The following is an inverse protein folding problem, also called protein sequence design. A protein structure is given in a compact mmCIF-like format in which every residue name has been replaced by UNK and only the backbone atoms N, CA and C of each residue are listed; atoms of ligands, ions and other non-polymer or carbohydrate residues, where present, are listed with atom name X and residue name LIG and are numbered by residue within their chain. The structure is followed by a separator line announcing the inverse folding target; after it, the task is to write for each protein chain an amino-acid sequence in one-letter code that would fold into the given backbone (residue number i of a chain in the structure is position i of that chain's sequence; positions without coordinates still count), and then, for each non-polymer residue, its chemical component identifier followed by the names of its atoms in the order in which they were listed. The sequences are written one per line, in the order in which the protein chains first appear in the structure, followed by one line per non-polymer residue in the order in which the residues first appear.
data_IF_895316106616
#
_entry.id   IF_895316106616
#
_cell.length_a   1.000
_cell.length_b   1.000
_cell.length_c   1.000
_cell.angle_alpha   90.00
_cell.angle_beta   90.00
_cell.angle_gamma   90.00
#
_symmetry.space_group_name_H-M   'P 1'
#
loop_
_entity.id
_entity.type
_entity.pdbx_description
1 polymer ?
#
# COMPACT_ATOMS: atom_id res chain seq x y z
N UNK A 1 -7.65 -19.54 13.85
CA UNK A 1 -8.02 -19.40 12.21
C UNK A 1 -6.45 -19.14 11.42
N UNK A 2 -5.98 -20.01 10.28
CA UNK A 2 -4.95 -19.35 10.34
C UNK A 2 -4.76 -18.73 8.26
N UNK A 3 -4.13 -17.51 8.25
CA UNK A 3 -4.95 -16.64 7.37
C UNK A 3 -3.23 -16.88 6.31
N UNK A 4 -3.70 -17.25 5.08
CA UNK A 4 -2.99 -17.05 3.91
C UNK A 4 -2.74 -15.72 2.83
N UNK A 5 -1.65 -15.04 2.96
CA UNK A 5 -1.45 -13.34 2.72
C UNK A 5 -0.23 -13.72 2.02
N UNK A 6 -0.09 -12.82 0.69
CA UNK A 6 1.08 -12.71 0.05
C UNK A 6 0.93 -11.32 -0.28
N UNK A 7 2.04 -10.79 0.62
CA UNK A 7 2.42 -9.30 0.88
C UNK A 7 3.77 -8.76 0.43
N UNK A 8 3.65 -8.55 -1.12
CA UNK A 8 3.52 -7.81 -1.72
C UNK A 8 3.20 -8.53 -3.32
N UNK A 9 2.55 -8.84 -4.39
CA UNK A 9 2.10 -8.34 -5.48
C UNK A 9 1.75 -7.84 -6.39
N UNK A 10 2.61 -7.76 -7.84
CA UNK A 10 2.93 -7.22 -8.85
C UNK A 10 2.82 -7.68 -9.99
N UNK A 11 2.06 -7.78 -11.07
CA UNK A 11 1.61 -8.63 -12.30
C UNK A 11 0.49 -7.96 -13.48
N UNK A 12 0.67 -8.17 -14.37
CA UNK A 12 -0.64 -8.41 -15.35
C UNK A 12 -1.55 -9.00 -14.80
N UNK A 13 -2.99 -8.35 -14.26
CA UNK A 13 -3.75 -8.28 -13.31
C UNK A 13 -4.92 -9.13 -14.36
N UNK A 14 -5.95 -10.44 -14.03
CA UNK A 14 -6.08 -10.93 -15.09
C UNK A 14 -6.93 -11.91 -13.87
N UNK A 15 -8.34 -12.61 -14.63
CA UNK A 15 -9.08 -13.42 -14.29
C UNK A 15 -8.53 -14.39 -13.99
N UNK A 16 -7.74 -15.31 -14.91
CA UNK A 16 -6.34 -16.20 -14.64
C UNK A 16 -5.38 -16.31 -13.05
N UNK A 17 -4.82 -14.74 -13.23
CA UNK A 17 -4.24 -14.68 -11.88
C UNK A 17 -4.97 -14.86 -10.50
N UNK A 18 -6.23 -14.56 -10.00
CA UNK A 18 -7.30 -14.23 -9.42
C UNK A 18 -7.54 -15.83 -9.16
N UNK A 19 -7.80 -16.86 -10.06
CA UNK A 19 -8.39 -18.24 -10.09
C UNK A 19 -6.78 -18.85 -9.68
N UNK A 20 -5.70 -18.25 -9.85
CA UNK A 20 -4.39 -19.06 -9.34
C UNK A 20 -4.28 -18.90 -7.59
N UNK A 21 -4.41 -17.39 -7.12
CA UNK A 21 -4.67 -16.57 -6.17
C UNK A 21 -5.48 -17.62 -5.53
N UNK A 22 -6.76 -17.97 -5.65
CA UNK A 22 -7.83 -18.93 -5.17
C UNK A 22 -7.30 -20.46 -4.67
N UNK A 23 -6.44 -20.84 -5.86
CA UNK A 23 -5.98 -22.01 -6.02
C UNK A 23 -4.80 -22.22 -4.69
N UNK A 24 -4.35 -21.60 -4.68
CA UNK A 24 -3.33 -21.13 -3.78
C UNK A 24 -3.66 -21.16 -2.41
N UNK A 25 -4.79 -20.93 -2.11
CA UNK A 25 -5.95 -20.42 -0.74
C UNK A 25 -5.73 -18.99 -0.21
N UNK A 26 -4.82 -17.98 -0.69
CA UNK A 26 -4.67 -17.12 -0.71
C UNK A 26 -6.28 -16.03 0.39
N UNK A 27 -5.99 -15.88 1.22
CA UNK A 27 -7.56 -15.26 1.83
C UNK A 27 -6.93 -13.42 1.46
N UNK A 28 -5.78 -13.28 1.37
CA UNK A 28 -5.74 -11.92 1.40
C UNK A 28 -4.45 -11.45 0.28
N UNK A 29 -3.98 -10.42 -0.58
CA UNK A 29 -3.26 -10.15 -1.09
C UNK A 29 -2.68 -8.24 -1.00
N UNK A 30 -1.70 -8.00 -0.89
CA UNK A 30 -1.74 -6.49 -0.94
C UNK A 30 -1.39 -6.67 -2.17
N UNK A 31 -1.69 -5.41 -2.98
CA UNK A 31 -0.96 -5.15 -4.33
C UNK A 31 -0.68 -3.58 -5.03
N UNK A 32 0.67 -3.71 -5.76
CA UNK A 32 0.53 -2.17 -6.00
C UNK A 32 -0.07 -1.54 -7.13
N UNK A 33 -0.88 -0.64 -7.08
CA UNK A 33 -1.34 0.23 -7.54
C UNK A 33 -0.67 1.52 -8.53
N UNK A 34 0.34 2.10 -7.33
CA UNK A 34 1.15 2.96 -8.04
C UNK A 34 2.63 3.24 -8.26
N UNK A 35 3.52 3.41 -8.52
CA UNK A 35 5.52 3.51 -8.27
C UNK A 35 5.37 5.59 -7.63
N UNK A 36 5.20 5.85 -9.29
CA UNK A 36 5.67 6.98 -9.26
C UNK A 36 4.63 8.11 -9.72
N UNK A 37 3.37 7.66 -10.00
CA UNK A 37 2.06 8.16 -10.60
C UNK A 37 1.52 9.44 -9.70
N UNK A 38 1.14 10.18 -9.86
CA UNK A 38 0.41 11.49 -9.14
C UNK A 38 -0.53 10.79 -8.73
N UNK A 39 -1.69 11.75 -8.13
CA UNK A 39 -2.79 11.86 -7.57
C UNK A 39 -3.93 11.36 -8.41
N UNK A 40 -4.11 11.81 -9.67
CA UNK A 40 -5.21 11.73 -10.80
C UNK A 40 -5.08 10.69 -11.30
N UNK A 41 -3.46 10.39 -11.93
CA UNK A 41 -3.18 9.06 -12.49
C UNK A 41 -3.69 7.72 -11.13
N UNK A 42 -3.68 8.06 -9.57
CA UNK A 42 -3.78 6.65 -9.11
C UNK A 42 -5.45 6.89 -9.28
N UNK A 43 -6.16 7.84 -8.92
CA UNK A 43 -7.78 7.94 -9.40
C UNK A 43 -8.30 7.21 -10.66
N UNK A 44 -7.22 7.13 -12.00
CA UNK A 44 -7.46 6.60 -12.93
C UNK A 44 -7.20 4.87 -12.30
N UNK A 45 -6.55 4.50 -12.12
CA UNK A 45 -6.11 3.27 -11.41
C UNK A 45 -6.78 2.76 -10.42
N UNK A 46 -7.72 3.29 -9.58
CA UNK A 46 -8.74 3.06 -8.79
C UNK A 46 -10.01 2.50 -9.74
N UNK A 47 -10.19 3.09 -10.90
CA UNK A 47 -11.22 2.95 -11.51
C UNK A 47 -11.12 1.71 -12.24
N UNK A 48 -9.52 1.39 -12.73
CA UNK A 48 -9.26 0.38 -13.01
C UNK A 48 -9.58 -1.11 -12.64
N UNK A 49 -9.30 -0.98 -11.24
CA UNK A 49 -9.34 -2.18 -10.38
C UNK A 49 -11.08 -2.50 -10.08
N UNK A 50 -11.85 -1.04 -10.09
CA UNK A 50 -13.12 -1.28 -10.08
C UNK A 50 -13.65 -1.79 -11.34
N UNK A 51 -13.29 -1.86 -12.41
CA UNK A 51 -13.85 -2.97 -13.19
C UNK A 51 -13.43 -4.15 -13.00
N UNK A 52 -12.13 -4.49 -12.55
CA UNK A 52 -11.61 -5.94 -12.41
C UNK A 52 -12.20 -6.77 -11.12
N UNK A 53 -12.61 -5.63 -10.15
CA UNK A 53 -13.67 -6.20 -9.20
C UNK A 53 -14.77 -6.22 -9.46
N UNK A 54 -15.39 -5.81 -10.39
CA UNK A 54 -16.89 -5.72 -11.00
C UNK A 54 -16.92 -7.34 -11.81
N UNK A 55 -16.08 -7.67 -12.95
CA UNK A 55 -15.81 -8.58 -13.72
C UNK A 55 -15.49 -9.91 -12.96
N UNK A 56 -14.70 -9.71 -11.77
CA UNK A 56 -14.57 -10.59 -10.75
C UNK A 56 -14.55 -11.17 -9.25
N UNK A 57 -15.95 -10.29 -9.25
CA UNK A 57 -16.71 -10.12 -7.95
C UNK A 57 -17.15 -11.97 -7.56
N UNK A 58 -17.09 -12.97 -7.84
CA UNK A 58 -16.86 -14.09 -7.42
C UNK A 58 -15.42 -14.34 -6.58
N UNK A 59 -14.53 -13.74 -7.14
CA UNK A 59 -12.75 -14.28 -7.12
C UNK A 59 -12.47 -13.28 -5.92
N UNK A 60 -12.50 -12.25 -6.66
CA UNK A 60 -11.53 -10.72 -5.58
C UNK A 60 -13.07 -9.59 -5.08
N UNK A 61 -12.94 -9.46 -4.06
CA UNK A 61 -13.20 -8.00 -3.66
C UNK A 61 -11.95 -7.12 -2.98
N UNK A 62 -12.51 -5.90 -2.83
CA UNK A 62 -11.53 -4.55 -2.26
C UNK A 62 -11.49 -4.59 -0.34
N UNK A 63 -10.48 -5.64 -0.17
CA UNK A 63 -10.24 -5.50 1.42
C UNK A 63 -9.85 -4.11 2.13
N UNK A 64 -10.23 -3.48 3.19
CA UNK A 64 -10.10 -2.28 3.62
C UNK A 64 -9.57 -2.38 5.18
N UNK A 65 -10.50 -3.72 5.93
CA UNK A 65 -9.73 -3.99 7.24
C UNK A 65 -9.36 -5.37 7.47
N UNK A 66 -8.82 -6.11 9.20
CA UNK A 66 -9.14 -7.59 8.99
C UNK A 66 -10.10 -8.36 9.19
N UNK A 67 -11.56 -7.29 9.44
CA UNK A 67 -13.14 -7.99 9.23
C UNK A 67 -12.91 -8.83 7.43
N UNK A 68 -12.08 -8.00 6.69
CA UNK A 68 -12.33 -8.33 5.19
C UNK A 68 -11.78 -9.91 4.78
N UNK A 69 -10.78 -10.10 5.34
CA UNK A 69 -9.76 -11.16 5.47
C UNK A 69 -10.41 -12.21 5.94
N UNK A 70 -10.76 -12.15 7.33
CA UNK A 70 -12.33 -13.44 7.32
C UNK A 70 -13.20 -13.60 6.84
N UNK A 71 -13.70 -12.32 6.05
CA UNK A 71 -14.88 -12.56 5.22
C UNK A 71 -14.46 -13.22 3.83
N UNK A 72 -13.21 -12.78 3.72
CA UNK A 72 -12.32 -13.59 2.42
C UNK A 72 -12.61 -14.84 2.51
N UNK A 73 -11.96 -15.20 3.19
CA UNK A 73 -12.10 -16.55 3.80
C UNK A 73 -12.93 -17.83 3.97
N UNK A 74 -14.13 -17.32 4.35
CA UNK A 74 -15.71 -17.33 4.58
C UNK A 74 -16.34 -17.60 3.25
N UNK A 75 -16.18 -16.82 2.38
CA UNK A 75 -16.62 -16.60 1.10
C UNK A 75 -15.83 -17.48 -0.10
N UNK A 76 -14.70 -17.72 0.38
CA UNK A 76 -13.68 -18.50 -0.12
C UNK A 76 -13.36 -17.74 -2.04
N UNK A 77 -12.71 -16.63 -1.40
CA UNK A 77 -12.48 -15.06 -2.36
C UNK A 77 -11.01 -14.99 -1.97
N UNK A 78 -10.47 -13.65 -2.01
CA UNK A 78 -9.06 -13.01 -2.05
C UNK A 78 -10.08 -11.43 -1.90
N UNK A 79 -9.37 -11.04 -0.67
CA UNK A 79 -9.09 -9.68 -0.42
C UNK A 79 -7.87 -8.92 -1.12
N UNK A 80 -8.40 -7.49 -1.90
CA UNK A 80 -7.34 -7.37 -2.12
C UNK A 80 -7.16 -5.70 -1.74
N UNK A 81 -6.29 -5.71 -0.71
CA UNK A 81 -5.35 -4.54 -0.31
C UNK A 81 -4.77 -3.44 -1.34
N UNK A 82 -5.01 -2.42 -1.12
CA UNK A 82 -3.95 -1.37 -1.93
C UNK A 82 -2.68 -0.70 -1.50
N UNK A 83 -1.33 -0.52 -2.26
CA UNK A 83 -0.52 -0.16 -1.70
C UNK A 83 0.02 0.41 -2.79
N UNK A 84 1.25 1.62 -2.13
CA UNK A 84 2.04 2.28 -2.95
C UNK A 84 3.59 1.78 -2.98
N UNK A 85 3.78 1.76 -4.21
CA UNK A 85 5.64 1.56 -4.20
C UNK A 85 6.40 2.76 -4.14
N UNK A 86 6.08 4.19 -3.36
CA UNK A 86 6.15 5.21 -3.01
C UNK A 86 4.96 6.26 -3.00
N UNK A 87 5.42 6.94 -2.38
CA UNK A 87 4.47 8.57 -1.81
C UNK A 87 3.96 9.50 -2.76
N UNK A 88 4.38 9.51 -3.87
CA UNK A 88 4.08 10.22 -5.18
C UNK A 88 2.07 10.82 -5.40
N UNK A 89 1.39 9.77 -5.36
CA UNK A 89 0.11 10.78 -4.86
C UNK A 89 -0.13 11.27 -4.13
N UNK A 90 0.80 11.59 -2.65
CA UNK A 90 0.53 12.28 -1.83
C UNK A 90 0.87 14.49 -2.12
N UNK A 91 1.55 13.37 -3.20
CA UNK A 91 2.63 15.30 -3.62
C UNK A 91 2.80 16.33 -2.41
N UNK A 92 2.45 17.20 -2.13
CA UNK A 92 2.79 17.90 -1.42
C UNK A 92 1.65 18.80 -0.63
N UNK A 93 0.46 17.43 -0.52
CA UNK A 93 -0.40 17.56 0.17
C UNK A 93 -0.77 17.00 1.25
N UNK A 94 -0.88 17.18 2.08
CA UNK A 94 -1.07 16.25 3.75
C UNK A 94 -2.78 15.74 3.58
N UNK A 95 -3.51 16.30 3.39
CA UNK A 95 -5.09 16.41 2.73
C UNK A 95 -4.89 15.32 1.84
N UNK A 96 -4.30 14.67 1.31
CA UNK A 96 -4.03 13.36 0.07
C UNK A 96 -4.31 12.24 1.16
N UNK A 97 -3.38 12.04 1.82
CA UNK A 97 -3.46 10.82 2.79
C UNK A 97 -4.84 10.41 3.30
N UNK A 98 -5.53 10.83 3.84
CA UNK A 98 -7.02 10.60 3.98
C UNK A 98 -7.78 10.23 2.84
N UNK A 99 -7.52 11.18 1.65
CA UNK A 99 -8.64 10.83 0.62
C UNK A 99 -7.95 9.21 -0.34
N UNK A 100 -6.43 8.90 -0.09
CA UNK A 100 -6.16 8.02 -0.41
C UNK A 100 -6.91 6.83 0.54
N UNK A 101 -6.76 6.79 1.41
CA UNK A 101 -7.25 5.94 2.77
C UNK A 101 -8.39 5.68 2.10
N UNK A 102 -9.57 6.63 2.24
CA UNK A 102 -10.56 6.38 1.69
C UNK A 102 -10.84 5.31 0.63
N UNK A 103 -10.14 5.70 -0.55
CA UNK A 103 -9.86 5.41 -1.93
C UNK A 103 -9.53 3.76 -1.45
N UNK A 104 -8.94 3.37 -0.28
CA UNK A 104 -8.47 1.77 -0.14
C UNK A 104 -7.07 1.53 -0.08
N UNK A 105 -6.62 2.57 0.08
CA UNK A 105 -4.87 2.43 0.06
C UNK A 105 -4.64 1.86 1.71
N UNK A 106 -3.75 1.19 1.90
CA UNK A 106 -3.67 0.43 3.40
C UNK A 106 -2.34 0.38 3.50
N UNK A 107 -1.54 0.78 2.74
CA UNK A 107 -0.14 0.65 2.59
C UNK A 107 0.50 1.83 1.63
N UNK A 108 1.30 2.06 2.42
CA UNK A 108 2.29 3.11 1.45
C UNK A 108 3.89 2.92 1.85
N UNK A 109 4.96 2.88 1.02
CA UNK A 109 6.29 3.78 0.93
C UNK A 109 6.21 5.10 1.50
N UNK A 110 7.34 5.49 1.81
CA UNK A 110 7.46 6.55 2.09
C UNK A 110 8.55 7.01 0.94
N UNK A 111 9.44 5.79 0.34
CA UNK A 111 10.21 6.43 -1.09
C UNK A 111 10.81 4.96 -1.74
N UNK A 112 10.88 4.99 -2.90
CA UNK A 112 10.85 4.67 -4.29
C UNK A 112 12.52 4.55 -4.06
N UNK A 113 13.67 4.29 -4.17
CA UNK A 113 14.87 4.19 -4.41
C UNK A 113 15.71 5.22 -4.06
N UNK A 114 14.82 6.26 -4.66
CA UNK A 114 15.60 7.80 -4.60
C UNK A 114 14.81 8.41 -3.41
N UNK A 115 15.46 9.95 -3.37
CA UNK A 115 14.86 10.61 -2.73
C UNK A 115 13.35 11.06 -2.88
N UNK A 116 12.85 11.22 -1.92
CA UNK A 116 11.53 11.68 -2.15
C UNK A 116 10.62 12.80 -1.52
N UNK A 117 9.84 13.54 -1.50
CA UNK A 117 9.26 14.48 -0.23
C UNK A 117 9.19 14.16 1.06
N UNK A 118 9.06 12.87 1.12
CA UNK A 118 9.32 12.14 2.83
C UNK A 118 10.23 11.80 3.38
N UNK A 119 11.10 11.55 2.95
CA UNK A 119 12.31 10.51 3.48
C UNK A 119 13.48 9.99 2.06
N UNK A 120 14.60 9.90 2.70
CA UNK A 120 15.66 9.38 1.40
C UNK A 120 15.36 7.98 1.24
N UNK A 121 15.36 7.35 -0.20
CA UNK A 121 15.66 6.56 -0.78
C UNK A 121 17.15 5.81 -0.42
N UNK A 122 17.05 4.48 -0.96
CA UNK A 122 18.36 3.63 -0.50
C UNK A 122 18.97 3.25 -1.53
N UNK A 123 18.94 4.58 -2.58
CA UNK A 123 20.16 4.41 -3.84
C UNK A 123 20.77 5.79 -3.47
N UNK A 124 19.85 6.54 -2.24
CA UNK A 124 21.01 8.02 -2.54
C UNK A 124 22.61 7.92 -1.63
N UNK A 125 22.99 8.60 -2.24
CA UNK A 125 24.71 8.68 -1.18
C UNK A 125 24.65 8.91 0.37
N UNK A 126 23.71 10.33 0.25
CA UNK A 126 23.45 10.80 1.80
C UNK A 126 22.18 10.53 2.33
N UNK A 127 22.32 9.84 3.28
CA UNK A 127 20.81 9.54 3.94
C UNK A 127 20.71 10.66 5.12
N UNK A 128 19.61 11.49 4.46
CA UNK A 128 19.07 12.63 5.40
C UNK A 128 18.30 12.25 6.53
N UNK A 129 17.49 11.27 6.28
CA UNK A 129 16.70 10.72 6.97
C UNK A 129 15.31 10.66 6.54
N UNK A 130 13.88 11.23 7.58
CA UNK A 130 12.80 11.42 7.12
C UNK A 130 12.90 13.17 7.49
N UNK A 131 12.05 13.33 6.36
CA UNK A 131 12.27 15.05 6.37
C UNK A 131 10.85 15.57 7.49
N UNK A 132 10.94 17.02 7.34
CA UNK A 132 9.68 17.84 8.36
C UNK A 132 8.08 17.39 7.20
N UNK A 133 8.39 17.17 6.11
CA UNK A 133 6.92 16.93 5.58
C UNK A 133 6.48 15.63 5.95
N UNK A 134 7.63 14.62 5.74
CA UNK A 134 7.59 13.21 6.11
C UNK A 134 7.37 12.88 7.39
N UNK A 135 7.66 14.12 8.34
CA UNK A 135 7.05 13.87 9.63
C UNK A 135 5.77 13.82 10.36
N UNK A 136 4.96 14.88 9.18
CA UNK A 136 3.67 15.16 9.39
C UNK A 136 3.00 13.85 8.69
N UNK A 137 3.68 13.46 7.63
CA UNK A 137 2.31 12.40 6.82
C UNK A 137 2.68 11.23 7.61
N UNK A 138 3.80 11.12 8.67
CA UNK A 138 3.77 9.65 9.18
C UNK A 138 2.86 9.40 9.88
N UNK A 139 2.50 10.66 10.81
CA UNK A 139 1.61 10.97 11.56
C UNK A 139 0.02 10.80 11.48
N UNK A 140 -0.02 11.23 10.09
CA UNK A 140 -1.25 11.56 9.45
C UNK A 140 -1.86 9.81 8.73
N UNK A 141 -0.64 9.04 8.82
CA UNK A 141 -1.10 7.49 8.19
C UNK A 141 -1.14 6.91 9.43
N UNK A 142 -0.51 7.37 10.30
CA UNK A 142 -0.98 6.69 11.96
C UNK A 142 -2.30 6.89 12.19
N UNK A 143 -2.77 8.14 12.02
CA UNK A 143 -4.26 8.89 12.23
C UNK A 143 -5.38 7.81 11.10
N UNK A 144 -5.01 8.07 10.30
CA UNK A 144 -5.98 7.63 9.33
C UNK A 144 -5.89 5.50 9.03
N UNK A 145 -4.91 5.21 9.55
CA UNK A 145 -4.77 3.47 9.38
C UNK A 145 -4.05 3.00 8.27
N UNK A 146 -2.89 3.65 7.61
CA UNK A 146 -2.09 3.49 6.61
C UNK A 146 -1.10 2.95 7.00
N UNK A 147 -0.47 1.81 6.88
CA UNK A 147 0.76 0.88 7.08
C UNK A 147 1.91 1.82 6.50
N UNK A 148 3.34 1.84 7.02
CA UNK A 148 4.12 2.89 6.65
C UNK A 148 5.07 2.01 6.46
N UNK A 149 5.29 1.47 5.00
CA UNK A 149 6.16 0.81 4.45
C UNK A 149 7.13 1.03 4.23
N UNK A 150 8.72 0.74 4.67
CA UNK A 150 10.28 0.89 4.60
C UNK A 150 11.06 0.60 3.37
N UNK A 151 10.59 -0.26 3.04
CA UNK A 151 11.11 -0.95 1.67
C UNK A 151 11.16 0.20 0.87
N UNK A 152 12.55 0.23 0.36
CA UNK A 152 13.09 0.92 -0.88
C UNK A 152 13.65 2.12 -0.56
N UNK A 153 13.90 2.41 1.14
CA UNK A 153 13.76 3.43 2.11
C UNK A 153 15.59 3.21 2.94
N UNK A 154 16.25 3.99 2.60
CA UNK A 154 17.74 4.32 3.22
C UNK A 154 17.39 3.97 4.74
N UNK A 155 18.65 3.54 5.49
CA UNK A 155 18.92 3.31 6.97
C UNK A 155 18.67 4.17 8.32
N UNK A 156 19.05 5.28 7.78
CA UNK A 156 18.42 6.58 8.51
C UNK A 156 16.79 6.71 8.34
N UNK A 157 16.60 6.93 7.29
CA UNK A 157 14.87 6.78 7.20
C UNK A 157 14.21 5.87 7.98
N UNK A 158 14.31 5.16 7.70
CA UNK A 158 13.71 4.03 8.46
C UNK A 158 14.03 3.65 9.90
N UNK A 159 15.26 4.33 10.30
CA UNK A 159 15.00 4.50 12.02
C UNK A 159 14.47 5.53 12.35
N UNK A 160 14.63 6.44 11.55
CA UNK A 160 13.31 7.71 11.77
C UNK A 160 11.96 7.34 11.93
N UNK A 161 11.56 7.16 10.77
CA UNK A 161 10.57 6.15 11.12
C UNK A 161 10.00 5.35 12.01
N UNK A 162 10.78 4.39 12.66
CA UNK A 162 10.30 3.68 13.68
C UNK A 162 10.48 4.64 14.62
N UNK A 163 11.15 5.65 15.37
CA UNK A 163 11.47 6.18 16.06
C UNK A 163 9.51 7.67 16.22
N UNK A 164 9.35 7.51 15.21
CA UNK A 164 8.37 8.26 14.81
C UNK A 164 6.86 7.96 14.96
N UNK A 165 6.88 6.54 14.49
CA UNK A 165 5.30 5.91 14.41
C UNK A 165 4.81 5.47 15.66
N UNK A 166 3.84 6.02 15.64
CA UNK A 166 2.82 4.95 17.14
C UNK A 166 2.54 3.64 16.81
N UNK A 167 2.37 3.29 15.41
CA UNK A 167 2.21 1.98 14.88
C UNK A 167 3.10 1.16 14.33
N UNK A 168 3.16 0.13 14.37
CA UNK A 168 4.45 -0.79 13.87
C UNK A 168 4.16 -0.45 12.27
N UNK A 169 5.28 -0.46 11.81
CA UNK A 169 6.43 -0.07 10.23
C UNK A 169 6.34 -1.57 9.72
N UNK A 170 6.36 -1.60 8.52
CA UNK A 170 6.73 -3.01 8.09
C UNK A 170 7.85 -2.68 6.47
N UNK A 171 8.32 -3.95 6.41
CA UNK A 171 8.90 -4.13 5.40
C UNK A 171 8.66 -5.22 4.10
N UNK A 172 8.26 -4.73 3.14
CA UNK A 172 6.95 -6.01 2.26
C UNK A 172 7.86 -6.72 1.21
#
# INVERSE_FOLDING_TARGET
MNYRIDNLQYCNWSREIFEINREAGLDAIHVTVVYHEDYDEFLNRVKKWDELFNKNNDLIFLGKSYEDITKAQKENKTAVFFGFQNCSPIEDDINLVEKVHKLGCRFMQLTYNNQSLLATGCYEKNDSGVTNFGREVIKEMNRVGIVIDMSHSAEQSTLDAIDLSEKPIAIT
#
